data_IF_027771948815
#
_entry.id   IF_027771948815
#
_cell.length_a   1.000
_cell.length_b   1.000
_cell.length_c   1.000
_cell.angle_alpha   90.00
_cell.angle_beta   90.00
_cell.angle_gamma   90.00
#
_symmetry.space_group_name_H-M   'P 1'
#
loop_
_entity.id
_entity.type
_entity.pdbx_description
1 polymer ?
#
# COMPACT_ATOMS: atom_id res chain seq x y z
N UNK A 1 -19.91 -14.08 26.86
CA UNK A 1 -18.72 -14.57 26.73
C UNK A 1 -17.47 -15.16 27.48
N UNK A 2 -16.91 -16.07 26.93
CA UNK A 2 -15.58 -17.46 27.96
C UNK A 2 -14.77 -16.49 28.58
N UNK A 3 -14.33 -15.42 28.43
CA UNK A 3 -13.19 -14.44 29.13
C UNK A 3 -13.78 -12.80 28.91
N UNK A 4 -14.72 -12.36 29.86
CA UNK A 4 -14.80 -10.84 29.96
C UNK A 4 -13.56 -9.80 29.85
N UNK A 5 -12.43 -10.69 30.19
CA UNK A 5 -11.22 -9.62 30.57
C UNK A 5 -10.40 -9.61 29.00
N UNK A 6 -10.88 -9.90 28.38
CA UNK A 6 -10.01 -10.05 26.84
C UNK A 6 -10.95 -9.33 25.91
N UNK A 7 -9.60 -8.65 25.45
CA UNK A 7 -9.89 -7.94 23.95
C UNK A 7 -10.31 -8.38 22.78
N UNK A 8 -11.38 -8.32 22.39
CA UNK A 8 -11.51 -9.51 20.65
C UNK A 8 -11.79 -8.20 19.49
N UNK A 9 -10.83 -8.37 18.01
CA UNK A 9 -10.94 -7.70 17.16
C UNK A 9 -11.32 -8.60 16.19
N UNK A 10 -12.59 -8.09 15.81
CA UNK A 10 -13.42 -8.98 14.26
C UNK A 10 -12.87 -8.18 13.03
N UNK A 11 -12.42 -8.75 12.33
CA UNK A 11 -11.78 -8.45 11.07
C UNK A 11 -12.74 -9.07 9.99
N UNK A 12 -13.04 -7.97 9.28
CA UNK A 12 -14.72 -7.37 8.40
C UNK A 12 -14.16 -6.59 7.27
N UNK A 13 -14.71 -7.08 5.96
CA UNK A 13 -14.59 -6.18 5.16
C UNK A 13 -14.79 -4.40 5.01
N UNK A 14 -14.45 -3.52 4.52
CA UNK A 14 -15.16 -2.43 4.80
C UNK A 14 -15.99 -2.27 4.93
N UNK A 15 -17.03 -1.94 4.24
CA UNK A 15 -18.53 -2.41 3.79
C UNK A 15 -19.24 -3.06 5.11
N UNK A 16 -18.87 -3.89 5.76
CA UNK A 16 -19.64 -4.58 6.54
C UNK A 16 -19.40 -4.43 8.20
N UNK A 17 -18.70 -3.28 8.22
CA UNK A 17 -17.78 -2.87 9.30
C UNK A 17 -19.19 -2.21 10.08
N UNK A 18 -20.00 -1.67 9.98
CA UNK A 18 -21.05 -1.45 10.98
C UNK A 18 -22.48 -2.29 11.17
N UNK A 19 -22.68 -3.02 10.00
CA UNK A 19 -23.11 -4.07 9.86
C UNK A 19 -23.15 -5.26 10.86
N UNK A 20 -22.10 -5.52 10.87
CA UNK A 20 -21.68 -6.64 12.07
C UNK A 20 -21.34 -5.83 13.52
N UNK A 21 -20.93 -4.65 13.60
CA UNK A 21 -21.47 -3.95 14.68
C UNK A 21 -22.48 -3.98 15.46
N UNK A 22 -23.57 -3.28 14.83
CA UNK A 22 -24.92 -3.22 15.17
C UNK A 22 -25.55 -5.22 15.39
N UNK A 23 -25.03 -5.81 14.20
CA UNK A 23 -25.88 -7.31 14.44
C UNK A 23 -24.65 -7.60 16.40
N UNK A 24 -23.78 -7.64 16.42
CA UNK A 24 -22.99 -7.74 17.85
C UNK A 24 -23.79 -7.00 18.93
N UNK A 25 -24.00 -5.70 18.95
CA UNK A 25 -24.62 -4.85 19.95
C UNK A 25 -26.18 -5.29 20.25
N UNK A 26 -26.95 -5.51 19.11
CA UNK A 26 -28.50 -6.28 19.09
C UNK A 26 -28.26 -7.95 19.52
N UNK A 27 -27.28 -8.54 19.10
CA UNK A 27 -26.85 -9.94 19.85
C UNK A 27 -27.17 -10.03 21.69
N UNK A 28 -26.19 -9.10 21.86
CA UNK A 28 -25.63 -8.98 23.38
C UNK A 28 -27.01 -8.20 24.51
N UNK A 29 -27.76 -8.78 25.21
CA UNK A 29 -28.84 -8.62 26.24
C UNK A 29 -28.51 -7.50 26.81
N UNK A 30 -27.51 -6.76 27.18
CA UNK A 30 -26.91 -5.49 27.65
C UNK A 30 -27.05 -4.31 26.36
N UNK A 31 -27.05 -4.47 25.13
CA UNK A 31 -27.42 -4.05 24.12
C UNK A 31 -25.77 -3.05 23.79
N UNK A 32 -25.18 -3.77 24.27
CA UNK A 32 -23.65 -2.76 24.00
C UNK A 32 -22.04 -3.96 24.10
N UNK A 33 -21.41 -3.65 23.46
CA UNK A 33 -20.00 -4.23 23.45
C UNK A 33 -19.12 -3.42 24.21
N UNK A 34 -18.44 -3.57 24.48
CA UNK A 34 -17.16 -3.15 25.14
C UNK A 34 -15.67 -3.13 24.77
N UNK A 35 -16.09 -4.94 24.73
CA UNK A 35 -14.00 -5.34 24.30
C UNK A 35 -14.42 -5.96 22.78
N UNK A 36 -14.65 -6.05 21.97
CA UNK A 36 -14.73 -6.28 20.86
C UNK A 36 -14.96 -5.14 20.09
N UNK A 37 -13.83 -5.25 19.85
CA UNK A 37 -13.72 -3.73 18.09
C UNK A 37 -13.96 -4.50 16.90
N UNK A 38 -14.54 -4.10 16.00
CA UNK A 38 -14.81 -5.04 14.72
C UNK A 38 -14.03 -3.72 13.55
N UNK A 39 -13.23 -3.83 12.78
CA UNK A 39 -12.22 -3.22 12.01
C UNK A 39 -11.85 -4.06 11.11
N UNK A 40 -12.05 -2.74 10.02
CA UNK A 40 -11.21 -3.43 8.10
C UNK A 40 -9.92 -3.76 8.69
N UNK A 41 -9.31 -4.67 7.43
CA UNK A 41 -7.95 -4.91 7.60
C UNK A 41 -6.77 -3.73 7.37
N UNK A 42 -7.42 -2.65 6.65
CA UNK A 42 -7.14 -1.23 6.93
C UNK A 42 -6.94 -0.88 7.95
N UNK A 43 -8.09 -0.43 8.66
CA UNK A 43 -7.95 -0.04 10.18
C UNK A 43 -7.22 -0.98 11.34
N UNK A 44 -7.14 -2.37 10.59
CA UNK A 44 -6.70 -3.12 11.73
C UNK A 44 -4.99 -2.74 11.30
N UNK A 45 -4.39 -2.04 10.38
CA UNK A 45 -3.08 -2.51 10.09
C UNK A 45 -2.44 -0.51 10.10
N UNK A 46 -3.35 0.29 10.65
CA UNK A 46 -3.26 1.98 11.09
C UNK A 46 -2.93 1.64 12.59
N UNK A 47 -3.89 0.74 12.91
CA UNK A 47 -3.79 0.34 14.99
C UNK A 47 -2.08 -0.23 15.23
N UNK A 48 -1.93 -1.35 14.29
CA UNK A 48 -0.78 -2.28 14.20
C UNK A 48 0.73 -1.57 14.58
N UNK A 49 0.38 -0.18 13.37
CA UNK A 49 1.30 0.48 12.79
C UNK A 49 1.80 1.42 14.06
N UNK A 50 0.69 1.93 14.58
CA UNK A 50 0.72 2.36 15.58
C UNK A 50 1.36 1.82 17.24
N UNK A 51 0.59 0.83 17.30
CA UNK A 51 1.11 0.15 18.28
C UNK A 51 2.45 -0.21 18.42
N UNK A 52 3.53 -0.48 17.55
CA UNK A 52 4.57 -0.86 17.05
C UNK A 52 5.45 0.56 17.22
N UNK A 53 4.95 1.71 17.22
CA UNK A 53 5.62 2.59 17.06
C UNK A 53 5.91 3.14 15.67
N UNK A 54 4.64 3.27 14.66
CA UNK A 54 5.33 3.68 13.31
C UNK A 54 5.65 5.19 13.10
N UNK A 55 7.16 5.01 12.20
CA UNK A 55 7.74 5.84 12.19
C UNK A 55 6.91 7.54 11.79
N UNK A 56 7.30 8.30 12.54
CA UNK A 56 7.06 9.78 12.59
C UNK A 56 6.79 10.61 10.71
N UNK A 57 6.88 9.56 10.24
CA UNK A 57 6.59 9.87 8.26
C UNK A 57 5.27 10.07 8.48
N UNK A 58 4.90 11.31 7.69
CA UNK A 58 3.24 11.31 7.03
C UNK A 58 3.02 10.25 6.18
N UNK A 59 1.87 10.08 6.40
CA UNK A 59 0.89 9.02 4.95
C UNK A 59 0.46 9.40 4.09
N UNK A 60 1.52 8.91 2.84
CA UNK A 60 1.46 9.47 1.31
C UNK A 60 0.00 8.93 0.86
N UNK A 61 -0.57 9.82 0.70
CA UNK A 61 -2.48 9.53 -0.30
C UNK A 61 -1.97 9.32 -1.63
N UNK A 62 -3.28 8.77 -2.69
CA UNK A 62 -3.67 8.57 -4.00
C UNK A 62 -3.08 10.46 -4.49
N UNK A 63 -3.65 11.31 -3.86
CA UNK A 63 -3.34 12.66 -4.53
C UNK A 63 -1.57 13.14 -4.27
N UNK A 64 -1.15 12.95 -2.95
CA UNK A 64 0.24 13.21 -3.05
C UNK A 64 1.26 11.87 -3.90
N UNK A 65 1.04 11.05 -4.10
CA UNK A 65 1.44 10.04 -5.06
C UNK A 65 1.61 10.70 -6.23
N UNK A 66 0.12 10.79 -6.83
CA UNK A 66 0.16 11.10 -8.01
C UNK A 66 1.22 13.22 -8.54
N UNK A 67 1.31 13.72 -7.23
CA UNK A 67 2.38 14.70 -6.78
C UNK A 67 3.94 14.38 -6.92
N UNK A 68 4.42 13.54 -6.44
CA UNK A 68 5.58 12.84 -6.23
C UNK A 68 5.89 12.13 -8.12
N UNK A 69 4.98 11.40 -8.16
CA UNK A 69 5.00 10.82 -9.54
C UNK A 69 5.28 12.12 -10.65
N UNK A 70 4.32 12.89 -10.26
CA UNK A 70 4.84 13.98 -11.45
C UNK A 70 5.89 15.08 -11.34
N UNK A 71 6.43 14.96 -10.04
CA UNK A 71 7.90 15.90 -10.20
C UNK A 71 9.15 14.26 -10.45
N UNK A 72 9.06 13.51 -9.94
CA UNK A 72 9.93 12.25 -10.39
C UNK A 72 10.25 12.39 -12.35
N UNK A 73 9.01 12.23 -12.47
CA UNK A 73 8.99 11.98 -14.01
C UNK A 73 9.59 13.85 -14.52
N UNK A 74 9.42 14.79 -13.96
CA UNK A 74 9.61 16.06 -14.23
C UNK A 74 11.66 16.04 -14.36
N UNK A 75 12.16 15.49 -13.00
CA UNK A 75 13.15 15.64 -12.42
C UNK A 75 14.07 14.54 -13.62
N UNK A 76 13.72 13.65 -14.07
CA UNK A 76 14.35 12.48 -14.46
C UNK A 76 13.99 12.77 -16.27
N UNK A 77 13.35 13.89 -16.94
CA UNK A 77 12.84 13.84 -18.27
C UNK A 77 13.76 13.30 -19.62
N UNK A 78 15.14 13.73 -19.11
CA UNK A 78 16.50 13.55 -19.49
C UNK A 78 17.03 12.33 -19.68
N UNK A 79 16.42 11.49 -18.97
CA UNK A 79 16.78 10.04 -19.05
C UNK A 79 15.86 9.14 -19.30
N UNK A 80 14.03 9.68 -19.38
CA UNK A 80 13.30 9.20 -20.25
C UNK A 80 13.02 9.10 -21.87
N UNK A 81 13.46 7.78 -22.17
CA UNK A 81 13.06 7.52 -23.71
C UNK A 81 11.99 7.15 -24.32
N UNK A 82 11.15 6.55 -23.71
CA UNK A 82 9.59 6.46 -24.00
C UNK A 82 8.87 7.21 -23.66
N UNK A 83 9.16 7.67 -22.19
CA UNK A 83 7.96 8.50 -21.51
C UNK A 83 8.00 10.19 -21.39
N UNK A 84 9.59 10.41 -22.17
CA UNK A 84 9.43 12.02 -22.02
C UNK A 84 8.62 12.56 -23.16
N UNK A 85 7.70 12.33 -24.19
CA UNK A 85 6.90 12.99 -24.95
C UNK A 85 5.26 12.77 -24.13
N UNK A 86 5.21 11.54 -23.71
CA UNK A 86 4.02 11.40 -22.80
C UNK A 86 3.66 12.15 -21.81
N UNK A 87 4.86 12.48 -20.33
CA UNK A 87 4.36 13.10 -19.33
C UNK A 87 3.61 14.32 -19.51
N UNK A 88 3.36 14.98 -20.60
CA UNK A 88 1.99 16.20 -20.65
C UNK A 88 0.52 15.42 -21.05
N UNK A 89 0.84 14.08 -21.38
CA UNK A 89 -0.76 13.73 -21.77
C UNK A 89 -1.68 13.42 -20.98
N UNK A 90 -2.98 13.56 -20.70
CA UNK A 90 -3.71 13.30 -19.45
C UNK A 90 -3.75 12.10 -19.21
N UNK A 91 -3.88 11.86 -17.68
CA UNK A 91 -4.17 10.91 -17.24
C UNK A 91 -2.72 9.37 -17.37
N UNK A 92 -1.81 10.20 -17.99
CA UNK A 92 0.01 9.55 -17.81
C UNK A 92 0.02 9.32 -16.62
N UNK A 93 0.18 10.16 -15.94
CA UNK A 93 0.62 10.33 -14.49
C UNK A 93 -0.50 9.49 -13.79
N UNK A 94 -1.36 9.19 -13.77
CA UNK A 94 -2.31 8.56 -13.02
C UNK A 94 -2.51 7.34 -13.32
N UNK A 95 -2.15 6.71 -14.46
CA UNK A 95 -1.67 5.40 -15.05
C UNK A 95 -0.59 5.07 -14.41
N UNK A 96 0.58 5.43 -14.28
CA UNK A 96 1.83 5.30 -14.09
C UNK A 96 1.49 5.63 -12.21
N UNK A 97 0.94 6.28 -11.49
CA UNK A 97 0.91 5.87 -10.30
C UNK A 97 0.47 4.40 -10.08
N UNK A 98 -1.00 4.47 -10.73
CA UNK A 98 -1.51 2.73 -10.66
C UNK A 98 -0.70 1.96 -10.76
N UNK A 99 0.86 1.61 -11.14
CA UNK A 99 1.46 0.54 -11.62
C UNK A 99 2.33 0.82 -10.51
N UNK A 100 2.98 1.61 -10.14
CA UNK A 100 3.78 2.17 -9.25
C UNK A 100 2.97 1.67 -7.75
N UNK A 101 1.75 1.65 -7.93
CA UNK A 101 0.63 1.42 -6.44
C UNK A 101 0.90 0.11 -6.45
N UNK A 102 -0.02 -0.83 -7.42
CA UNK A 102 0.70 -1.92 -7.92
C UNK A 102 2.18 -2.95 -7.71
N UNK A 103 3.21 -1.92 -8.23
CA UNK A 103 4.05 -2.85 -7.59
C UNK A 103 4.42 -2.67 -6.30
N UNK A 104 4.27 -1.47 -5.60
CA UNK A 104 4.58 -1.42 -3.92
C UNK A 104 3.65 -2.47 -3.08
N UNK A 105 2.29 -2.68 -3.72
CA UNK A 105 1.52 -3.78 -3.27
C UNK A 105 1.66 -5.39 -3.28
N UNK A 106 2.68 -5.19 -4.26
CA UNK A 106 3.01 -6.85 -4.66
C UNK A 106 4.24 -7.35 -4.19
N UNK A 107 4.89 -6.10 -3.57
CA UNK A 107 6.35 -5.85 -3.06
C UNK A 107 7.60 -6.34 -4.57
N UNK A 108 7.05 -5.42 -5.61
CA UNK A 108 8.06 -5.74 -6.48
C UNK A 108 9.16 -4.50 -6.79
N UNK A 109 10.47 -4.91 -6.75
CA UNK A 109 11.48 -3.90 -6.53
C UNK A 109 12.03 -3.50 -7.86
N UNK A 110 12.90 -3.07 -7.93
CA UNK A 110 13.59 -2.50 -9.19
C UNK A 110 14.62 -3.94 -9.63
N UNK A 111 15.02 -4.88 -8.62
CA UNK A 111 15.39 -5.26 -9.08
C UNK A 111 14.81 -6.38 -9.90
N UNK A 112 13.65 -7.35 -9.76
CA UNK A 112 12.82 -8.06 -10.04
C UNK A 112 12.48 -7.37 -11.61
N UNK A 113 11.87 -5.75 -11.59
CA UNK A 113 11.62 -4.85 -12.76
C UNK A 113 13.36 -5.81 -14.00
N UNK A 114 14.16 -5.37 -13.17
CA UNK A 114 15.52 -5.64 -14.11
C UNK A 114 15.28 -7.48 -14.61
N UNK A 115 14.87 -8.48 -13.89
CA UNK A 115 14.99 -9.53 -14.19
C UNK A 115 13.75 -9.83 -15.30
N UNK A 116 12.49 -9.04 -15.03
CA UNK A 116 11.42 -9.23 -15.92
C UNK A 116 11.92 -8.28 -17.50
N UNK A 117 12.87 -7.33 -17.42
CA UNK A 117 13.29 -6.69 -18.75
C UNK A 117 14.10 -7.45 -19.25
N UNK A 118 14.98 -8.44 -18.65
CA UNK A 118 15.80 -9.51 -19.35
C UNK A 118 15.30 -10.55 -19.65
N UNK A 119 13.79 -10.53 -20.11
CA UNK A 119 13.01 -11.73 -20.54
C UNK A 119 12.12 -11.25 -20.90
N UNK A 120 12.03 -9.89 -21.59
CA UNK A 120 11.31 -9.40 -22.80
C UNK A 120 12.45 -8.35 -24.05
N UNK A 121 13.58 -9.00 -24.39
CA UNK A 121 14.70 -8.25 -25.18
C UNK A 121 14.05 -8.30 -26.17
N UNK A 122 13.55 -9.21 -26.72
CA UNK A 122 12.95 -9.43 -28.07
C UNK A 122 12.37 -8.02 -28.67
N UNK A 123 11.30 -7.18 -27.61
CA UNK A 123 10.32 -6.12 -27.84
C UNK A 123 11.07 -5.08 -27.14
N UNK A 124 11.77 -4.06 -28.42
CA UNK A 124 12.34 -2.80 -27.99
C UNK A 124 11.25 -2.10 -27.59
N UNK A 125 10.29 -1.54 -27.86
CA UNK A 125 9.14 -0.98 -26.83
C UNK A 125 8.75 -0.67 -25.48
N UNK A 126 8.68 -2.62 -25.28
CA UNK A 126 8.45 -2.98 -23.92
C UNK A 126 9.50 -2.72 -22.96
N UNK A 127 11.00 -2.78 -23.78
CA UNK A 127 12.13 -3.10 -22.99
C UNK A 127 12.49 -1.90 -22.93
N UNK A 128 12.21 -0.43 -23.56
CA UNK A 128 12.18 1.04 -23.01
C UNK A 128 11.32 1.33 -22.54
N UNK A 129 9.84 0.73 -22.39
CA UNK A 129 8.85 1.46 -21.36
C UNK A 129 9.24 0.85 -19.46
N UNK A 130 9.89 -0.45 -19.81
CA UNK A 130 10.33 -0.97 -18.48
C UNK A 130 11.87 -0.49 -17.72
N UNK A 131 12.77 -0.06 -18.89
CA UNK A 131 13.86 0.84 -18.29
C UNK A 131 13.47 2.43 -17.75
N UNK A 132 12.02 3.14 -18.61
CA UNK A 132 11.56 4.12 -17.62
C UNK A 132 10.97 4.08 -16.70
N UNK A 133 9.93 2.72 -16.71
CA UNK A 133 8.98 2.28 -15.39
C UNK A 133 10.22 2.35 -14.41
N UNK A 134 11.61 1.43 -14.40
CA UNK A 134 12.60 1.27 -13.38
C UNK A 134 13.22 2.46 -12.93
N UNK A 135 13.36 3.66 -13.75
CA UNK A 135 14.09 5.02 -13.67
C UNK A 135 12.69 5.50 -12.64
N UNK A 136 11.69 6.45 -12.82
CA UNK A 136 11.06 6.69 -12.23
C UNK A 136 10.97 5.81 -11.13
N UNK A 137 10.28 4.46 -11.14
CA UNK A 137 9.95 3.78 -9.29
C UNK A 137 11.24 3.64 -8.42
N UNK A 138 12.39 3.84 -8.91
CA UNK A 138 13.77 3.52 -7.89
C UNK A 138 13.98 5.45 -7.60
N UNK A 139 13.74 6.62 -8.42
CA UNK A 139 13.76 7.83 -8.00
C UNK A 139 12.11 8.04 -7.32
N UNK A 140 11.12 7.60 -6.94
CA UNK A 140 9.85 7.44 -6.52
C UNK A 140 10.16 6.48 -4.90
N UNK A 141 11.15 5.49 -5.02
CA UNK A 141 11.47 5.15 -3.59
C UNK A 141 12.21 5.90 -2.67
N UNK A 142 13.16 6.34 -3.36
CA UNK A 142 14.27 7.36 -2.93
C UNK A 142 13.50 8.82 -2.15
N UNK A 143 12.71 9.17 -3.07
CA UNK A 143 11.62 10.59 -2.71
C UNK A 143 11.25 9.87 -1.20
N UNK A 144 10.61 8.40 -1.00
CA UNK A 144 9.51 8.23 0.25
C UNK A 144 10.40 8.11 1.13
N UNK A 145 11.58 7.41 0.96
CA UNK A 145 12.64 6.74 1.67
C UNK A 145 12.73 7.37 3.44
N UNK A 146 12.83 9.26 3.15
CA UNK A 146 13.36 9.91 4.13
C UNK A 146 12.18 10.66 4.32
N UNK A 147 11.36 10.81 3.68
CA UNK A 147 9.71 11.65 3.56
C UNK A 147 8.49 10.98 4.05
N UNK A 148 8.10 10.14 3.76
CA UNK A 148 6.61 9.43 3.74
C UNK A 148 6.64 7.99 3.92
N UNK A 149 5.60 7.53 4.44
CA UNK A 149 5.59 5.86 3.87
C UNK A 149 3.48 6.05 3.39
N UNK A 150 3.58 4.83 2.65
CA UNK A 150 2.57 4.33 1.70
C UNK A 150 1.36 3.60 2.46
N UNK A 151 0.27 4.03 2.21
CA UNK A 151 -0.75 3.17 2.37
C UNK A 151 -0.53 1.83 2.31
N UNK A 152 0.37 0.85 1.61
CA UNK A 152 0.56 0.00 0.68
C UNK A 152 1.61 -0.77 2.10
N UNK A 153 2.89 0.23 2.12
CA UNK A 153 3.42 -0.66 3.65
C UNK A 153 2.72 -0.62 4.69
N UNK A 154 2.00 0.42 4.79
CA UNK A 154 1.58 0.12 6.36
C UNK A 154 0.39 -1.08 6.20
N UNK A 155 -0.46 -1.36 5.24
CA UNK A 155 -1.09 -2.73 4.62
C UNK A 155 0.03 -4.13 5.29
N UNK A 156 1.20 -3.92 4.64
CA UNK A 156 2.41 -4.97 4.88
C UNK A 156 3.09 -5.19 6.25
N UNK A 157 2.86 -4.16 7.00
CA UNK A 157 2.88 -4.40 8.39
C UNK A 157 2.31 -5.90 9.37
N UNK A 158 0.54 -6.01 9.28
CA UNK A 158 -0.14 -6.96 9.92
C UNK A 158 0.05 -8.32 9.41
N UNK A 159 0.46 -8.76 8.17
CA UNK A 159 0.78 -9.68 7.53
C UNK A 159 2.36 -10.20 7.81
N UNK A 160 3.47 -9.36 8.38
CA UNK A 160 4.69 -9.74 8.46
C UNK A 160 4.45 -10.39 10.55
N UNK A 161 3.79 -9.13 10.92
CA UNK A 161 3.64 -9.68 12.62
C UNK A 161 2.40 -11.02 12.65
N UNK A 162 1.43 -11.37 11.62
CA UNK A 162 0.64 -12.56 12.16
C UNK A 162 1.41 -13.83 11.57
N UNK A 163 2.39 -14.13 10.89
CA UNK A 163 3.08 -14.96 11.10
C UNK A 163 3.98 -15.40 11.98
N UNK A 164 4.11 -14.40 13.00
CA UNK A 164 4.76 -14.43 14.46
C UNK A 164 3.80 -15.18 15.45
N UNK A 165 2.59 -15.16 15.66
CA UNK A 165 1.74 -15.48 16.65
C UNK A 165 0.32 -16.15 16.24
N UNK A 166 0.40 -16.96 15.45
CA UNK A 166 -0.71 -18.10 15.36
C UNK A 166 -0.51 -19.15 16.68
N UNK A 167 -1.02 -19.21 17.05
CA UNK A 167 -1.08 -20.47 18.50
C UNK A 167 -1.39 -21.58 17.54
N UNK A 168 -0.69 -22.68 17.04
CA UNK A 168 -1.31 -23.64 16.88
C UNK A 168 -2.01 -24.55 17.83
N UNK A 169 -3.08 -24.36 17.42
CA UNK A 169 -4.37 -25.39 18.54
C UNK A 169 -4.29 -27.35 17.74
#
# INVERSE_FOLDING_TARGET
MKYPEKNYIVVVPEQYTMATQKKLVDSHSRKGILNIDVVSFERLSYKVFEEIGGQNHPVLDDTGKNLIVRKVLGDNRDKLRYFGSNINKTGFVSELKSVISEFLQYDIDVKRLGEIRERVEDSRQLSAKLDDISVVYSAFKEYLADNYITSEEILSVPVSYTHLTLPTT
#
